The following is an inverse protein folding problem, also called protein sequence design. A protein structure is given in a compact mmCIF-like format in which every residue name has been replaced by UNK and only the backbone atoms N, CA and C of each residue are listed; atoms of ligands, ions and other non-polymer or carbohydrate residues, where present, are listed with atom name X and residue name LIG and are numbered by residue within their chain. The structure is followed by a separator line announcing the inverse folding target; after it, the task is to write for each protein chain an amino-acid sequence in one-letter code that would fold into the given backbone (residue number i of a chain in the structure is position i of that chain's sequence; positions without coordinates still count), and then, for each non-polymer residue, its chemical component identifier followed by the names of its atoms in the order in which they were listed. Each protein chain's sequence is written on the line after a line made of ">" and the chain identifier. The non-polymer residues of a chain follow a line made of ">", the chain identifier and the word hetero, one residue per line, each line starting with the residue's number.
data_IF_606788900237
#
_entry.id   IF_606788900237
#
_cell.length_a   1.000
_cell.length_b   1.000
_cell.length_c   1.000
_cell.angle_alpha   90.00
_cell.angle_beta   90.00
_cell.angle_gamma   90.00
#
_symmetry.space_group_name_H-M   'P 1'
#
loop_
_entity.id
_entity.type
_entity.pdbx_description
1 polymer ?
#
# COMPACT_ATOMS: atom_id res chain seq x y z
N UNK A 1 14.21 16.70 -11.44
CA UNK A 1 13.14 17.45 -12.08
C UNK A 1 11.76 16.16 -11.90
N UNK A 2 10.62 17.15 -11.79
CA UNK A 2 9.59 16.40 -12.11
C UNK A 2 9.77 15.23 -12.53
N UNK A 3 9.28 14.97 -13.83
CA UNK A 3 9.88 14.43 -15.53
C UNK A 3 10.63 12.88 -14.38
N UNK A 4 11.74 13.24 -14.23
CA UNK A 4 12.83 12.29 -13.77
C UNK A 4 11.88 11.43 -12.26
N UNK A 5 11.23 12.39 -11.26
CA UNK A 5 10.67 11.55 -10.69
C UNK A 5 9.65 10.73 -10.68
N UNK A 6 9.13 11.07 -11.86
CA UNK A 6 7.57 10.25 -12.23
C UNK A 6 8.40 9.08 -12.83
N UNK A 7 9.50 9.57 -13.85
CA UNK A 7 9.64 8.04 -14.61
C UNK A 7 10.44 7.21 -13.34
N UNK A 8 10.88 7.11 -12.38
CA UNK A 8 11.64 6.55 -11.59
C UNK A 8 10.21 5.84 -10.63
N UNK A 9 9.34 6.48 -10.16
CA UNK A 9 8.71 6.58 -9.40
C UNK A 9 7.74 4.67 -9.94
N UNK A 10 7.43 4.77 -11.36
CA UNK A 10 7.17 3.35 -11.83
C UNK A 10 8.28 2.41 -12.26
N UNK A 11 9.73 2.67 -12.09
CA UNK A 11 10.44 1.84 -12.83
C UNK A 11 11.07 1.06 -11.14
N UNK A 12 11.36 2.08 -10.05
CA UNK A 12 11.60 1.63 -8.82
C UNK A 12 11.24 -0.09 -8.58
N UNK A 13 11.65 -1.26 -7.52
CA UNK A 13 10.96 -2.30 -7.40
C UNK A 13 10.04 -2.35 -6.38
N UNK A 14 10.59 -1.33 -5.00
CA UNK A 14 9.95 -1.71 -4.16
C UNK A 14 9.20 -0.38 -3.88
N UNK A 15 7.93 -0.81 -2.90
CA UNK A 15 6.96 0.37 -2.39
C UNK A 15 8.19 1.80 -1.57
N UNK A 16 8.89 0.58 -0.86
CA UNK A 16 9.95 1.60 0.26
C UNK A 16 11.12 2.57 -0.51
N UNK A 17 11.31 1.96 -1.90
CA UNK A 17 12.32 2.65 -2.35
C UNK A 17 11.30 3.65 -3.14
N UNK A 18 9.85 3.46 -3.51
CA UNK A 18 9.33 4.69 -3.99
C UNK A 18 9.01 5.69 -3.34
N UNK A 19 8.84 5.49 -1.44
CA UNK A 19 8.55 6.55 0.05
C UNK A 19 10.16 7.66 -0.06
N UNK A 20 11.17 6.23 -0.25
CA UNK A 20 12.30 7.17 -0.45
C UNK A 20 12.80 8.28 -1.26
N UNK A 21 12.71 7.72 -2.47
CA UNK A 21 13.06 8.62 -3.80
C UNK A 21 11.83 9.68 -3.80
N UNK A 22 10.62 9.63 -3.42
CA UNK A 22 9.62 10.49 -3.17
C UNK A 22 9.89 11.51 -2.62
N UNK A 23 10.37 11.45 -1.27
CA UNK A 23 11.04 11.99 -0.91
C UNK A 23 12.04 13.24 -0.92
N UNK A 24 13.28 12.38 -1.42
CA UNK A 24 14.18 12.37 -1.63
C UNK A 24 14.08 13.64 -2.73
N UNK A 25 13.42 13.42 -4.00
CA UNK A 25 13.42 14.26 -4.95
C UNK A 25 12.37 15.25 -4.68
N UNK A 26 11.34 15.17 -4.24
CA UNK A 26 10.40 16.26 -3.26
C UNK A 26 11.27 17.75 -2.97
N UNK A 27 12.47 17.11 -2.29
CA UNK A 27 13.19 18.29 -1.87
C UNK A 27 14.11 19.40 -3.08
N UNK A 28 14.12 18.79 -4.34
CA UNK A 28 14.66 19.70 -5.05
C UNK A 28 13.54 20.54 -5.67
N UNK A 29 12.21 19.66 -5.54
CA UNK A 29 11.16 20.95 -6.04
C UNK A 29 10.40 21.71 -5.27
N UNK A 30 10.40 21.14 -3.94
CA UNK A 30 9.74 21.83 -2.81
C UNK A 30 10.70 22.29 -1.59
N UNK A 31 11.11 23.24 -1.15
CA UNK A 31 11.70 23.46 0.21
C UNK A 31 10.97 23.05 0.94
N UNK A 32 11.49 21.97 2.11
CA UNK A 32 11.33 21.47 3.78
C UNK A 32 12.00 21.23 4.34
N UNK A 33 11.71 21.43 5.93
CA UNK A 33 12.56 20.66 6.74
C UNK A 33 12.53 19.44 7.17
N UNK A 34 11.39 19.02 7.06
CA UNK A 34 11.10 16.92 7.38
C UNK A 34 9.62 16.75 6.58
N UNK A 35 10.15 15.66 6.28
CA UNK A 35 9.29 14.88 5.69
C UNK A 35 8.93 13.97 6.15
N UNK A 36 7.62 13.16 5.83
CA UNK A 36 7.47 11.78 5.97
C UNK A 36 6.31 10.90 4.80
N UNK A 37 6.31 9.48 4.80
CA UNK A 37 5.76 9.17 4.16
C UNK A 37 5.04 7.81 4.62
N UNK A 38 3.64 7.77 4.84
CA UNK A 38 3.31 6.50 5.45
C UNK A 38 2.48 5.61 4.35
N UNK A 39 2.21 4.80 4.43
CA UNK A 39 1.09 3.57 3.66
C UNK A 39 -0.24 3.56 4.75
N UNK A 40 -0.96 3.42 4.01
CA UNK A 40 -2.40 2.92 5.02
C UNK A 40 -1.73 1.21 5.06
N UNK A 41 -2.28 0.90 6.30
CA UNK A 41 -2.23 -0.58 6.88
C UNK A 41 -3.81 -1.55 6.01
N UNK A 42 -3.38 -2.68 5.58
CA UNK A 42 -3.57 -3.48 4.59
C UNK A 42 -4.88 -4.18 5.17
N UNK A 43 -4.90 -4.23 6.54
CA UNK A 43 -5.39 -4.74 7.43
C UNK A 43 -6.56 -4.15 8.53
N UNK A 44 -5.84 -2.60 8.08
CA UNK A 44 -6.81 -2.16 9.16
C UNK A 44 -6.87 -0.56 8.21
N UNK A 45 -7.01 0.28 7.57
CA UNK A 45 -7.22 0.74 6.20
C UNK A 45 -7.45 2.42 6.98
N UNK A 46 -7.55 2.28 8.47
CA UNK A 46 -7.61 3.60 9.43
C UNK A 46 -6.61 4.23 9.91
N UNK A 47 -5.28 3.23 9.79
CA UNK A 47 -3.97 2.87 10.33
C UNK A 47 -3.25 3.43 9.69
N UNK A 48 -1.72 3.98 10.23
CA UNK A 48 -0.89 4.41 9.02
C UNK A 48 0.41 3.25 9.48
N UNK A 49 1.01 2.88 8.16
CA UNK A 49 1.84 1.86 8.87
C UNK A 49 3.06 2.47 7.82
N UNK A 50 4.10 1.22 7.94
CA UNK A 50 5.63 1.79 6.92
C UNK A 50 5.84 3.21 6.85
N UNK A 51 6.36 3.88 8.17
CA UNK A 51 7.13 4.99 7.96
C UNK A 51 8.43 5.41 7.25
N UNK A 52 8.65 5.96 5.82
CA UNK A 52 9.68 6.72 5.35
C UNK A 52 9.74 8.13 5.98
N UNK A 53 11.03 8.70 6.10
CA UNK A 53 11.63 9.67 6.66
C UNK A 53 12.31 10.54 6.17
N UNK A 54 12.75 12.18 5.78
CA UNK A 54 13.58 12.45 5.52
C UNK A 54 13.62 13.73 5.85
N UNK A 55 15.02 14.34 6.33
CA UNK A 55 15.77 14.97 7.58
C UNK A 55 15.34 15.03 9.13
N UNK A 56 14.77 13.91 9.70
CA UNK A 56 14.71 13.50 10.56
C UNK A 56 14.81 12.01 10.95
N UNK A 57 15.45 11.70 12.42
CA UNK A 57 15.10 10.51 13.13
C UNK A 57 13.80 9.84 12.82
N UNK A 58 13.83 8.21 12.55
CA UNK A 58 13.02 7.22 12.89
C UNK A 58 11.97 7.42 14.14
N UNK A 59 12.60 7.90 14.77
CA UNK A 59 11.76 8.48 16.14
C UNK A 59 10.69 9.43 15.86
N UNK A 60 11.13 9.95 15.07
CA UNK A 60 9.65 11.14 14.58
C UNK A 60 8.21 10.29 14.17
N UNK A 61 8.76 9.40 13.33
CA UNK A 61 7.20 8.64 12.63
C UNK A 61 6.81 7.42 13.99
N UNK A 62 7.42 7.16 14.26
CA UNK A 62 7.26 6.20 15.52
C UNK A 62 6.53 6.82 16.73
N UNK A 63 6.72 7.83 16.92
CA UNK A 63 6.18 8.94 17.65
C UNK A 63 5.13 9.32 17.46
N UNK A 64 4.65 9.57 16.14
CA UNK A 64 3.33 10.06 15.38
C UNK A 64 2.73 8.76 15.82
N UNK A 65 2.90 7.64 15.00
CA UNK A 65 2.28 6.32 15.19
C UNK A 65 1.46 6.04 16.60
N UNK A 66 2.40 5.77 17.50
CA UNK A 66 2.74 5.81 18.77
C UNK A 66 1.55 6.39 19.77
N UNK A 67 1.13 7.83 18.91
CA UNK A 67 1.03 9.44 20.43
C UNK A 67 -0.19 9.76 19.44
N UNK A 68 0.10 10.18 18.39
CA UNK A 68 -0.27 11.58 17.22
C UNK A 68 -1.31 10.93 16.45
N UNK A 69 -1.37 10.19 15.71
CA UNK A 69 -2.23 9.92 15.18
C UNK A 69 -4.07 9.76 15.12
N UNK A 70 -3.95 9.28 16.55
CA UNK A 70 -5.26 9.78 16.87
C UNK A 70 -5.78 10.59 17.47
N UNK A 71 -4.81 11.64 17.29
CA UNK A 71 -4.84 13.20 18.19
C UNK A 71 -4.90 14.08 16.58
N UNK A 72 -4.73 13.90 15.63
CA UNK A 72 -4.60 14.40 14.16
C UNK A 72 -6.09 14.80 13.55
N UNK A 73 -6.21 15.62 13.78
CA UNK A 73 -7.34 16.42 13.11
C UNK A 73 -7.38 16.66 11.52
N UNK A 74 -6.47 16.75 10.71
CA UNK A 74 -6.53 16.24 9.68
C UNK A 74 -6.62 15.06 8.99
N UNK A 75 -6.41 13.73 10.17
CA UNK A 75 -6.48 12.23 9.84
C UNK A 75 -8.22 12.33 9.16
N UNK A 76 -9.51 13.62 9.30
CA UNK A 76 -10.23 13.16 8.91
C UNK A 76 -10.93 13.31 7.38
N UNK A 77 -9.35 14.13 6.89
CA UNK A 77 -9.11 14.29 5.61
C UNK A 77 -8.59 12.89 4.60
N UNK A 78 -8.11 11.89 5.23
CA UNK A 78 -7.74 10.31 4.72
C UNK A 78 -8.81 9.98 4.40
N UNK A 79 -9.22 9.89 3.52
CA UNK A 79 -10.66 9.22 3.25
C UNK A 79 -10.37 8.91 1.64
N UNK A 80 -11.26 8.06 0.73
CA UNK A 80 -11.31 7.62 -0.14
C UNK A 80 -11.41 8.79 -1.76
N UNK A 81 -10.59 9.77 -1.54
CA UNK A 81 -10.48 11.06 -2.41
C UNK A 81 -8.69 11.73 -2.36
N UNK A 82 -7.95 11.48 -3.04
CA UNK A 82 -6.71 12.03 -3.05
C UNK A 82 -6.88 13.16 -2.98
N UNK A 83 -6.12 13.83 -2.29
CA UNK A 83 -6.14 15.79 -2.29
C UNK A 83 -4.67 16.42 -1.62
N UNK A 84 -4.11 17.29 -2.23
CA UNK A 84 -3.28 17.92 -1.29
C UNK A 84 -3.70 19.57 -0.51
N UNK A 85 -3.04 19.43 0.39
CA UNK A 85 -4.12 20.28 1.12
C UNK A 85 -2.32 20.90 2.33
N UNK A 86 -2.81 22.28 2.29
CA UNK A 86 -1.67 22.73 3.63
C UNK A 86 -2.44 22.62 5.05
N UNK A 87 -2.13 22.83 6.44
CA UNK A 87 -2.95 22.49 7.51
C UNK A 87 -3.34 24.23 7.49
N UNK A 88 -3.15 24.78 6.90
CA UNK A 88 -3.64 26.39 7.07
C UNK A 88 -4.34 26.69 5.64
N UNK A 89 -5.17 25.90 5.40
CA UNK A 89 -6.26 25.52 4.73
C UNK A 89 -7.18 24.73 4.95
N UNK A 90 -7.56 24.26 6.23
CA UNK A 90 -8.36 23.77 7.29
C UNK A 90 -8.53 24.56 8.83
N UNK A 91 -7.23 24.89 9.00
CA UNK A 91 -7.42 25.43 10.39
C UNK A 91 -6.62 27.40 10.64
N UNK A 92 -7.10 27.62 10.97
CA UNK A 92 -6.26 29.10 10.99
C UNK A 92 -5.00 28.67 11.82
N UNK A 93 -4.30 29.38 12.04
CA UNK A 93 -2.65 29.56 12.45
C UNK A 93 -3.10 29.82 14.40
N UNK A 94 -3.92 30.60 14.41
CA UNK A 94 -4.25 30.87 15.69
C UNK A 94 -5.06 29.69 16.63
N UNK A 95 -5.83 28.97 15.87
CA UNK A 95 -6.68 28.14 16.33
C UNK A 95 -5.78 27.08 16.53
N UNK A 96 -4.69 26.69 15.02
CA UNK A 96 -3.87 25.43 15.02
C UNK A 96 -3.11 25.52 16.85
N UNK A 97 -2.15 26.65 16.84
CA UNK A 97 -1.12 26.67 17.93
C UNK A 97 -2.12 26.90 19.03
N UNK A 98 -3.21 26.50 19.45
CA UNK A 98 -4.04 26.34 20.47
C UNK A 98 -4.28 24.73 20.37
N UNK A 99 -3.92 24.26 19.73
CA UNK A 99 -4.23 22.59 19.80
C UNK A 99 -3.29 21.57 20.19
N UNK A 100 -3.46 20.45 21.49
CA UNK A 100 -2.74 19.99 21.88
C UNK A 100 -2.33 19.11 20.99
N UNK A 101 -1.93 18.70 19.86
CA UNK A 101 -2.11 18.16 18.60
C UNK A 101 -0.72 18.94 18.14
N UNK A 102 -0.94 20.35 17.88
CA UNK A 102 0.42 21.30 17.69
C UNK A 102 1.27 21.45 18.59
N UNK A 103 1.30 21.29 20.29
CA UNK A 103 2.19 21.94 21.25
C UNK A 103 2.49 20.78 21.37
N UNK A 104 2.10 19.41 21.54
CA UNK A 104 2.69 18.32 22.06
C UNK A 104 3.45 17.62 20.57
N UNK A 105 2.96 17.53 19.28
CA UNK A 105 3.83 17.30 18.10
C UNK A 105 4.78 18.26 17.50
N UNK A 106 4.00 19.19 16.67
CA UNK A 106 4.91 20.44 16.02
C UNK A 106 5.65 20.94 16.56
N UNK A 107 4.90 21.51 17.77
CA UNK A 107 6.11 22.27 18.42
C UNK A 107 7.53 21.72 18.99
N UNK A 108 7.32 20.16 19.61
CA UNK A 108 8.43 19.20 19.79
C UNK A 108 9.54 18.96 19.21
N UNK A 109 8.88 19.46 17.55
CA UNK A 109 10.22 19.33 16.67
C UNK A 109 10.52 20.29 15.92
N UNK A 110 10.12 21.47 16.44
CA UNK A 110 9.92 22.81 16.03
C UNK A 110 9.29 23.05 14.96
N UNK A 111 7.98 21.95 14.38
CA UNK A 111 7.44 22.75 13.12
C UNK A 111 6.76 23.64 13.33
N UNK A 112 6.15 24.24 12.06
CA UNK A 112 4.78 24.73 11.91
C UNK A 112 4.08 24.81 11.32
N UNK A 113 4.22 24.52 9.74
CA UNK A 113 3.55 25.15 8.64
C UNK A 113 3.95 23.64 7.82
N UNK A 114 3.01 22.71 7.48
CA UNK A 114 2.69 21.52 6.78
C UNK A 114 2.08 21.50 5.23
N UNK A 115 2.41 20.52 4.21
CA UNK A 115 1.77 20.58 2.83
C UNK A 115 1.47 19.05 2.84
N UNK A 116 0.55 18.38 2.89
CA UNK A 116 -0.04 16.86 2.84
C UNK A 116 -0.19 16.71 1.21
N UNK A 117 0.12 15.35 0.83
CA UNK A 117 -0.92 15.09 -0.33
C UNK A 117 -1.62 13.45 0.24
N UNK A 118 -2.70 13.59 0.70
CA UNK A 118 -3.36 11.92 0.83
C UNK A 118 -3.71 10.99 -1.03
N UNK A 119 -3.00 10.20 -0.41
CA UNK A 119 -3.53 8.93 -1.70
C UNK A 119 -4.74 8.38 -1.55
N UNK A 120 -5.69 8.45 -2.22
CA UNK A 120 -6.52 7.14 -2.76
C UNK A 120 -6.79 6.88 -3.92
N UNK A 121 -7.44 5.31 -3.75
CA UNK A 121 -8.28 5.15 -4.98
C UNK A 121 -9.42 4.18 -4.91
N UNK A 122 -9.78 4.41 -5.99
CA UNK A 122 -11.99 3.95 -5.88
C UNK A 122 -12.22 4.06 -4.16
N UNK A 123 -12.07 4.78 -3.44
CA UNK A 123 -12.47 5.03 -2.36
C UNK A 123 -11.80 4.39 -1.12
N UNK A 124 -10.74 3.55 -1.47
CA UNK A 124 -9.53 3.25 -0.42
C UNK A 124 -8.33 4.24 -0.46
N UNK A 125 -8.25 4.50 0.89
CA UNK A 125 -7.20 5.26 1.11
C UNK A 125 -5.69 4.32 1.00
N UNK A 126 -4.87 5.21 0.43
CA UNK A 126 -3.27 4.05 0.43
C UNK A 126 -2.24 4.85 1.35
N UNK A 127 -1.95 6.14 1.48
CA UNK A 127 -1.24 6.97 2.36
C UNK A 127 -0.83 7.99 2.04
N UNK A 128 0.16 8.68 2.93
CA UNK A 128 0.06 10.16 2.80
C UNK A 128 1.56 10.66 2.24
N UNK A 129 1.35 11.52 2.07
CA UNK A 129 3.12 12.09 1.89
C UNK A 129 2.81 13.54 2.76
N UNK A 130 3.79 13.88 3.94
CA UNK A 130 3.75 14.94 4.58
C UNK A 130 4.91 15.88 4.40
N UNK A 131 5.35 17.37 4.28
CA UNK A 131 6.18 18.37 3.88
C UNK A 131 6.20 18.92 4.94
N UNK A 132 6.94 19.17 5.96
CA UNK A 132 6.60 20.08 7.18
C UNK A 132 8.06 21.56 7.11
N UNK A 133 7.46 22.08 7.18
CA UNK A 133 8.35 23.57 7.45
C UNK A 133 8.49 24.20 9.19
N UNK A 134 9.75 24.89 9.64
CA UNK A 134 9.59 24.91 10.71
C UNK A 134 9.64 27.06 10.67
N UNK A 135 8.78 27.13 12.02
CA UNK A 135 8.20 28.42 12.06
C UNK A 135 8.77 29.91 11.78
N UNK A 136 10.33 29.61 11.46
CA UNK A 136 11.02 30.34 10.93
C UNK A 136 10.60 30.87 9.19
N UNK A 137 10.48 29.67 8.85
CA UNK A 137 9.78 29.70 7.45
C UNK A 137 8.76 29.95 6.91
N UNK A 138 8.51 30.57 5.77
CA UNK A 138 6.87 30.73 5.25
C UNK A 138 5.98 29.69 4.58
N UNK A 139 5.16 30.25 4.89
CA UNK A 139 4.05 28.45 4.98
C UNK A 139 4.48 28.39 3.18
N UNK A 140 3.61 26.99 2.90
CA UNK A 140 3.93 26.68 1.40
C UNK A 140 2.94 27.60 0.54
N UNK A 141 3.53 27.50 -0.93
CA UNK A 141 2.99 28.38 -1.69
C UNK A 141 2.01 27.58 -2.88
N UNK A 142 0.90 28.20 -3.53
CA UNK A 142 0.10 27.67 -4.39
C UNK A 142 0.90 26.84 -5.35
N UNK A 143 1.69 27.65 -6.30
CA UNK A 143 2.57 26.57 -6.57
C UNK A 143 3.66 25.73 -6.76
N UNK A 144 3.85 25.77 -5.45
CA UNK A 144 4.79 24.04 -4.54
C UNK A 144 3.45 23.32 -4.27
N UNK A 145 1.92 23.56 -4.08
CA UNK A 145 0.70 22.72 -3.85
C UNK A 145 0.53 22.52 -4.79
N UNK A 146 0.39 22.63 -6.24
CA UNK A 146 0.30 22.67 -7.70
C UNK A 146 1.39 21.35 -8.08
N UNK A 147 2.98 21.35 -7.92
CA UNK A 147 3.99 21.05 -8.29
C UNK A 147 3.78 19.23 -7.46
N UNK A 148 3.02 19.77 -5.91
CA UNK A 148 3.51 17.97 -5.33
C UNK A 148 1.74 17.69 -5.53
N UNK A 149 0.59 18.49 -6.53
CA UNK A 149 -0.41 17.88 -7.35
C UNK A 149 -0.24 17.41 -8.04
N UNK A 150 1.01 17.69 -9.23
CA UNK A 150 1.12 16.96 -9.94
C UNK A 150 1.67 15.41 -9.65
N UNK A 151 1.92 15.19 -8.37
CA UNK A 151 2.23 13.69 -8.39
C UNK A 151 1.43 12.95 -8.25
N UNK A 152 0.01 13.39 -7.55
CA UNK A 152 -1.36 12.30 -7.48
C UNK A 152 -1.32 11.14 -8.39
N UNK A 153 -1.56 11.50 -9.51
CA UNK A 153 -2.06 10.36 -10.54
C UNK A 153 -0.93 9.10 -10.35
N UNK A 154 0.28 9.93 -10.46
CA UNK A 154 1.23 8.67 -10.46
C UNK A 154 1.70 8.29 -9.20
N UNK A 155 1.03 8.97 -7.98
CA UNK A 155 1.26 7.75 -6.73
C UNK A 155 -0.11 7.11 -6.24
N UNK A 156 -1.25 7.79 -7.09
CA UNK A 156 -2.36 6.34 -6.58
C UNK A 156 -2.22 5.33 -7.69
N UNK A 157 -1.53 5.49 -8.80
CA UNK A 157 -1.51 4.56 -9.57
C UNK A 157 -0.34 3.35 -9.45
N UNK A 158 0.52 4.00 -8.79
CA UNK A 158 1.62 3.04 -8.38
C UNK A 158 1.30 2.35 -6.99
N UNK A 159 0.95 3.29 -5.84
CA UNK A 159 0.00 2.25 -4.86
C UNK A 159 -0.64 1.46 -4.98
N UNK A 160 -1.70 1.99 -5.76
CA UNK A 160 -2.96 0.53 -6.11
C UNK A 160 -2.54 -0.37 -6.59
N UNK A 161 -2.06 -0.11 -7.60
CA UNK A 161 -0.85 -1.22 -8.41
C UNK A 161 0.04 -2.13 -7.36
N UNK A 162 0.31 -1.43 -6.58
CA UNK A 162 1.04 -2.67 -5.07
C UNK A 162 0.10 -3.04 -4.07
N UNK A 163 -0.96 -2.43 -3.66
CA UNK A 163 -2.40 -2.55 -3.07
C UNK A 163 -2.64 -4.15 -3.63
N UNK A 164 -3.18 -4.04 -5.23
CA UNK A 164 -3.76 -4.98 -5.79
C UNK A 164 -2.41 -6.25 -5.72
N UNK A 165 -1.68 -6.01 -5.94
CA UNK A 165 -0.79 -7.08 -5.86
C UNK A 165 -0.74 -8.38 -4.75
N UNK A 166 -0.40 -6.72 -3.55
CA UNK A 166 -0.74 -7.67 -2.03
C UNK A 166 -1.86 -8.30 -1.74
N UNK A 167 -2.89 -7.74 -2.44
CA UNK A 167 -4.41 -8.35 -2.05
C UNK A 167 -4.37 -9.69 -2.81
N UNK A 168 -4.13 -9.85 -4.09
CA UNK A 168 -3.78 -11.03 -5.24
C UNK A 168 -2.79 -12.26 -4.39
N UNK A 169 -1.85 -11.77 -3.81
CA UNK A 169 -1.05 -12.69 -3.53
C UNK A 169 -1.43 -13.02 -1.63
N UNK A 170 -2.22 -12.29 -0.60
CA UNK A 170 -3.11 -12.70 0.29
C UNK A 170 -4.21 -13.46 -0.12
N UNK A 171 -4.67 -13.55 -1.32
CA UNK A 171 -5.73 -14.31 -1.83
C UNK A 171 -5.20 -15.65 -2.05
N UNK A 172 -4.14 -16.05 -2.47
CA UNK A 172 -3.15 -17.50 -2.47
C UNK A 172 -3.55 -18.09 -1.35
N UNK A 173 -3.79 -19.36 -1.47
CA UNK A 173 -4.23 -20.48 -0.41
C UNK A 173 -2.52 -21.71 -0.21
N UNK A 174 -2.05 -21.96 0.33
CA UNK A 174 -0.65 -22.80 0.56
C UNK A 174 -1.57 -24.34 0.24
N UNK A 175 -1.01 -24.78 -0.58
CA UNK A 175 -1.89 -26.92 -0.62
C UNK A 175 -2.22 -27.42 0.76
N UNK A 176 -1.82 -26.87 1.61
CA UNK A 176 -2.43 -27.52 3.14
C UNK A 176 -3.74 -26.65 3.63
N UNK A 177 -3.96 -25.48 3.12
CA UNK A 177 -4.85 -24.50 3.62
C UNK A 177 -5.96 -24.56 2.08
N UNK A 178 -5.36 -25.80 1.29
CA UNK A 178 -6.81 -25.72 -0.12
C UNK A 178 -7.04 -27.50 0.17
N UNK A 179 -6.13 -28.08 1.05
CA UNK A 179 -6.51 -29.53 1.36
C UNK A 179 -7.38 -29.60 2.25
N UNK A 180 -7.30 -28.44 3.70
CA UNK A 180 -8.15 -28.31 4.69
C UNK A 180 -9.67 -27.60 4.33
N UNK A 181 -9.05 -26.67 4.00
CA UNK A 181 -10.19 -25.83 3.61
C UNK A 181 -11.48 -26.05 2.39
N UNK A 182 -10.88 -26.64 1.59
CA UNK A 182 -12.16 -27.42 0.51
C UNK A 182 -12.33 -29.17 0.99
N UNK A 183 -11.91 -29.62 2.11
CA UNK A 183 -11.91 -30.81 2.33
C UNK A 183 -11.88 -31.68 1.16
N UNK A 184 -9.98 -31.65 0.63
CA UNK A 184 -9.90 -33.14 -0.36
C UNK A 184 -9.72 -33.95 0.02
N UNK A 185 -9.98 -35.34 -0.35
CA UNK A 185 -9.58 -36.67 0.10
C UNK A 185 -8.24 -36.96 -0.58
N UNK A 186 -7.54 -37.97 0.52
CA UNK A 186 -6.06 -38.11 0.21
C UNK A 186 -5.70 -38.28 -1.23
N UNK A 187 -6.71 -38.92 -2.34
CA UNK A 187 -6.75 -38.95 -3.83
C UNK A 187 -6.88 -37.61 -4.73
N UNK A 188 -7.48 -36.55 -3.85
CA UNK A 188 -7.71 -35.56 -4.65
C UNK A 188 -6.70 -34.91 -4.58
N UNK A 189 -5.98 -34.60 -3.34
CA UNK A 189 -4.92 -34.64 -2.77
C UNK A 189 -3.82 -34.45 -3.59
N UNK A 190 -3.77 -35.83 -4.26
CA UNK A 190 -2.30 -36.49 -4.58
C UNK A 190 -2.36 -36.24 -6.64
N UNK A 191 -3.51 -36.40 -6.88
CA UNK A 191 -3.95 -35.53 -7.94
C UNK A 191 -4.29 -33.82 -7.95
N UNK A 192 -3.96 -32.89 -7.64
CA UNK A 192 -4.03 -31.76 -7.17
C UNK A 192 -2.74 -31.47 -7.63
N UNK A 193 -2.18 -31.83 -6.22
CA UNK A 193 -0.48 -31.57 -6.36
C UNK A 193 0.34 -32.10 -7.85
N UNK A 194 -0.59 -32.80 -8.14
CA UNK A 194 0.74 -32.82 -10.02
C UNK A 194 -0.23 -31.83 -10.98
N UNK A 195 -1.61 -31.69 -10.49
CA UNK A 195 -1.94 -30.76 -11.45
C UNK A 195 -1.37 -29.47 -11.56
N UNK A 196 -0.99 -29.59 -10.26
CA UNK A 196 -0.05 -27.72 -10.09
C UNK A 196 1.60 -27.56 -10.74
N UNK A 197 2.16 -28.72 -10.84
CA UNK A 197 3.04 -29.20 -11.87
C UNK A 197 2.77 -28.87 -13.41
N UNK A 198 3.82 -29.03 -14.56
CA UNK A 198 3.56 -28.81 -15.54
C UNK A 198 3.43 -30.14 -16.39
N UNK A 199 3.10 -31.18 -15.63
CA UNK A 199 3.15 -32.77 -16.29
C UNK A 199 1.66 -32.42 -16.71
N UNK A 200 1.61 -33.49 -17.88
CA UNK A 200 0.26 -33.03 -18.49
C UNK A 200 -0.42 -34.58 -18.19
N UNK A 201 -1.55 -34.61 -18.62
CA UNK A 201 -2.84 -35.52 -18.18
C UNK A 201 -2.63 -36.82 -18.13
N UNK A 202 -1.63 -36.96 -19.37
CA UNK A 202 -1.23 -38.80 -20.12
C UNK A 202 0.41 -38.59 -18.56
N UNK A 203 0.77 -37.88 -18.59
CA UNK A 203 1.88 -37.92 -17.39
C UNK A 203 1.95 -38.52 -15.78
N UNK A 204 0.66 -37.32 -15.51
CA UNK A 204 -0.10 -37.54 -14.69
C UNK A 204 -1.08 -38.94 -14.28
N UNK A 205 -1.78 -39.59 -15.27
CA UNK A 205 -2.40 -40.92 -15.38
C UNK A 205 -1.72 -42.00 -15.13
N UNK A 206 0.02 -42.16 -16.25
CA UNK A 206 0.81 -42.93 -15.87
C UNK A 206 1.38 -42.77 -14.65
N UNK A 207 1.58 -41.78 -14.02
CA UNK A 207 2.58 -41.85 -12.78
C UNK A 207 1.22 -42.08 -11.56
N UNK A 208 0.14 -42.09 -11.82
CA UNK A 208 -0.91 -42.07 -10.95
C UNK A 208 -1.61 -43.82 -11.00
N UNK A 209 -1.06 -44.68 -12.24
CA UNK A 209 -1.54 -45.94 -12.28
C UNK A 209 -2.86 -45.81 -12.93
N UNK A 210 -3.46 -44.81 -13.24
CA UNK A 210 -5.13 -44.92 -13.54
C UNK A 210 -5.67 -44.30 -15.14
N UNK A 211 -6.22 -45.03 -15.36
CA UNK A 211 -7.15 -44.47 -16.74
C UNK A 211 -7.46 -42.60 -16.65
N UNK A 212 -7.43 -42.27 -18.07
CA UNK A 212 -7.39 -40.80 -18.17
C UNK A 212 -9.04 -41.16 -17.87
N UNK A 213 -9.38 -41.32 -17.42
CA UNK A 213 -11.02 -41.13 -17.27
C UNK A 213 -11.27 -41.41 -15.80
N UNK A 214 -10.66 -41.84 -15.18
CA UNK A 214 -9.91 -41.99 -13.75
C UNK A 214 -10.02 -40.67 -13.40
N UNK A 215 -8.61 -40.06 -14.48
CA UNK A 215 -8.75 -38.44 -13.76
C UNK A 215 -8.75 -37.40 -13.75
N UNK A 216 -9.87 -37.53 -15.02
CA UNK A 216 -10.45 -36.34 -15.48
C UNK A 216 -11.73 -36.61 -14.37
N UNK A 217 -12.27 -38.14 -13.84
CA UNK A 217 -13.63 -37.69 -13.09
C UNK A 217 -12.97 -37.14 -11.79
N UNK A 218 -11.49 -37.34 -10.78
CA UNK A 218 -10.63 -36.56 -9.77
C UNK A 218 -10.97 -35.14 -10.28
N UNK A 219 -10.50 -34.98 -11.39
CA UNK A 219 -10.25 -33.61 -11.68
C UNK A 219 -11.43 -32.81 -11.12
N UNK A 220 -12.66 -33.16 -12.00
CA UNK A 220 -13.90 -32.77 -12.12
C UNK A 220 -14.38 -32.45 -10.32
N UNK A 221 -14.14 -33.18 -9.79
CA UNK A 221 -14.34 -33.70 -8.47
C UNK A 221 -13.47 -32.35 -7.17
N UNK A 222 -12.58 -32.18 -7.90
CA UNK A 222 -11.45 -31.58 -7.38
C UNK A 222 -11.78 -29.75 -7.63
N UNK A 223 -12.15 -29.40 -9.17
CA UNK A 223 -12.70 -28.38 -9.65
C UNK A 223 -14.02 -27.50 -9.30
N UNK A 224 -14.78 -28.72 -8.75
CA UNK A 224 -16.13 -28.51 -8.09
C UNK A 224 -15.59 -27.96 -6.72
N UNK A 225 -15.21 -28.99 -6.02
CA UNK A 225 -15.04 -28.37 -4.67
C UNK A 225 -14.24 -26.85 -4.14
N UNK A 226 -13.14 -26.54 -5.48
CA UNK A 226 -12.93 -25.59 -5.38
C UNK A 226 -13.39 -24.16 -5.87
N UNK A 227 -14.96 -24.95 -6.43
CA UNK A 227 -15.26 -23.92 -7.34
C UNK A 227 -14.53 -22.92 -8.54
N UNK A 228 -13.63 -24.16 -8.94
CA UNK A 228 -12.97 -23.53 -10.28
C UNK A 228 -13.61 -24.15 -11.12
N UNK A 229 -12.97 -23.73 -12.83
CA UNK A 229 -13.02 -24.79 -13.86
C UNK A 229 -12.14 -24.98 -14.96
N UNK A 230 -10.52 -24.60 -14.37
CA UNK A 230 -9.40 -24.67 -15.50
C UNK A 230 -8.41 -25.18 -14.66
N UNK A 231 -7.48 -25.70 -15.03
CA UNK A 231 -6.09 -25.70 -14.30
C UNK A 231 -5.28 -24.70 -14.02
N UNK A 232 -5.71 -23.40 -15.07
CA UNK A 232 -5.29 -22.23 -14.81
C UNK A 232 -5.62 -21.79 -13.47
N UNK A 233 -6.96 -21.52 -13.06
CA UNK A 233 -7.28 -21.47 -12.11
C UNK A 233 -6.75 -21.77 -10.59
N UNK A 234 -6.41 -23.14 -10.79
CA UNK A 234 -5.89 -24.09 -9.74
C UNK A 234 -4.83 -23.10 -9.06
N UNK A 235 -4.14 -23.38 -10.60
CA UNK A 235 -2.29 -23.13 -10.09
C UNK A 235 -2.56 -21.49 -9.43
N UNK A 236 -3.73 -20.65 -9.79
CA UNK A 236 -3.62 -19.01 -9.59
C UNK A 236 -4.09 -19.21 -7.97
N UNK A 237 -4.67 -19.67 -7.49
CA UNK A 237 -5.13 -20.00 -5.80
C UNK A 237 -3.21 -19.89 -5.37
N UNK A 238 -2.56 -20.86 -5.62
CA UNK A 238 -1.46 -21.45 -4.74
C UNK A 238 -0.47 -20.15 -5.33
#
# INVERSE_FOLDING_TARGET
>A
TLNYLIYNVYNVSSLEEVEHLVLEELHSLIEYDVGDFYLSDTQNPKQLTSPVTSNIGDTFAQDYLANYQTKDYAKGLFNGRSKVFRESDIISDQQMVTTDYYRQFYQSYGLHFSLHLSIAFDNHFLGIVSLYRKHARVNFTNDEVETLNMLTIHLESRLNHDYQLHQSELEKFSIEEIISKFNLTRRETVVMKLLITDASSIEISEQLNITHNTLKKHTSNIYQKLQITNRIQLIGMI
#
